data_IF_459601845527
#
_entry.id   IF_459601845527
#
_cell.length_a   1.000
_cell.length_b   1.000
_cell.length_c   1.000
_cell.angle_alpha   90.00
_cell.angle_beta   90.00
_cell.angle_gamma   90.00
#
_symmetry.space_group_name_H-M   'P 1'
#
loop_
_entity.id
_entity.type
_entity.pdbx_description
1 polymer ?
#
# COMPACT_ATOMS: atom_id res chain seq x y z
N UNK A 1 61.67 2.95 6.25
CA UNK A 1 62.71 3.20 7.57
C UNK A 1 61.33 2.73 8.08
N UNK A 2 61.21 2.05 9.05
CA UNK A 2 60.86 1.84 10.60
C UNK A 2 59.86 2.96 10.98
N UNK A 3 58.62 3.23 11.32
CA UNK A 3 58.29 2.58 13.33
C UNK A 3 56.77 2.57 12.92
N UNK A 4 55.56 1.97 13.25
CA UNK A 4 55.80 0.81 14.76
C UNK A 4 55.29 1.37 15.93
N UNK A 5 54.23 1.25 16.14
CA UNK A 5 53.80 0.62 17.47
C UNK A 5 51.82 0.46 17.43
N UNK A 6 51.41 -0.97 17.77
CA UNK A 6 51.22 -0.98 19.19
C UNK A 6 49.76 -1.16 19.84
N UNK A 7 49.09 -1.88 19.60
CA UNK A 7 48.05 -2.47 20.66
C UNK A 7 47.56 -2.04 21.89
N UNK A 8 46.62 -1.93 22.05
CA UNK A 8 45.76 -2.44 23.19
C UNK A 8 44.42 -2.96 23.76
N UNK A 9 44.49 -4.58 23.72
CA UNK A 9 43.38 -5.23 24.33
C UNK A 9 42.72 -4.65 26.00
N UNK A 10 41.59 -4.61 26.18
CA UNK A 10 41.51 -4.33 27.30
C UNK A 10 39.69 -5.50 27.35
N UNK A 11 40.31 -6.75 27.92
CA UNK A 11 39.24 -8.05 28.52
C UNK A 11 38.99 -7.38 30.19
N UNK A 12 37.17 -8.42 30.08
CA UNK A 12 36.91 -8.91 31.16
C UNK A 12 36.45 -7.73 32.26
N UNK A 13 34.87 -7.90 32.81
CA UNK A 13 34.77 -8.63 34.07
C UNK A 13 33.37 -9.20 34.22
N UNK A 14 32.98 -10.23 33.97
CA UNK A 14 31.87 -11.11 34.71
C UNK A 14 31.62 -11.07 36.08
N UNK A 15 30.44 -10.69 36.97
CA UNK A 15 30.63 -11.23 38.27
C UNK A 15 29.40 -11.89 38.31
N UNK A 16 29.29 -13.22 38.96
CA UNK A 16 28.28 -14.23 39.25
C UNK A 16 28.67 -14.03 40.69
N UNK A 17 27.74 -14.04 41.33
CA UNK A 17 27.64 -13.86 42.60
C UNK A 17 26.44 -15.02 43.44
N UNK A 18 27.03 -16.67 43.37
CA UNK A 18 26.25 -17.78 44.24
C UNK A 18 26.44 -17.35 45.55
N UNK A 19 25.75 -17.69 46.06
CA UNK A 19 25.95 -17.93 47.61
C UNK A 19 24.92 -18.29 48.52
N UNK A 20 24.93 -19.52 48.81
CA UNK A 20 23.88 -20.04 49.58
C UNK A 20 24.64 -20.01 51.26
N UNK A 21 23.76 -19.87 52.06
CA UNK A 21 24.15 -20.45 53.39
C UNK A 21 22.98 -19.99 54.20
N UNK A 22 22.58 -20.67 55.06
CA UNK A 22 21.07 -21.55 55.65
C UNK A 22 21.51 -21.50 57.32
N UNK A 23 20.39 -20.44 57.59
CA UNK A 23 19.71 -21.17 59.28
C UNK A 23 19.19 -19.98 59.67
N UNK A 24 17.54 -20.67 60.14
CA UNK A 24 16.47 -20.66 60.99
C UNK A 24 16.28 -19.17 61.53
N UNK A 25 15.12 -18.92 61.54
CA UNK A 25 14.10 -18.57 62.63
C UNK A 25 13.06 -17.55 62.38
N UNK A 26 11.53 -18.41 62.73
CA UNK A 26 10.20 -17.99 62.90
C UNK A 26 9.54 -16.75 61.90
N UNK A 27 8.69 -16.95 61.13
CA UNK A 27 7.52 -16.60 60.30
C UNK A 27 7.47 -15.18 60.83
N UNK A 28 6.60 -14.54 60.47
CA UNK A 28 5.05 -14.17 60.03
C UNK A 28 4.57 -14.38 58.67
N UNK A 29 3.52 -14.75 58.41
CA UNK A 29 2.86 -14.69 57.11
C UNK A 29 2.34 -13.41 56.84
N UNK A 30 3.30 -13.31 55.80
CA UNK A 30 2.79 -12.28 54.49
C UNK A 30 2.76 -12.77 53.53
N UNK A 31 1.23 -12.79 52.80
CA UNK A 31 1.02 -13.31 51.90
C UNK A 31 1.21 -12.48 50.87
N UNK A 32 2.48 -12.45 49.85
CA UNK A 32 2.67 -11.84 48.77
C UNK A 32 2.21 -12.53 47.62
N UNK A 33 0.90 -12.37 47.28
CA UNK A 33 0.67 -12.52 46.10
C UNK A 33 1.70 -12.39 45.30
N UNK A 34 2.25 -13.51 44.61
CA UNK A 34 3.06 -14.03 43.71
C UNK A 34 2.39 -13.71 42.24
N UNK A 35 2.62 -12.39 41.95
CA UNK A 35 2.26 -12.16 40.49
C UNK A 35 3.01 -12.78 39.70
N UNK A 36 2.67 -13.58 39.30
CA UNK A 36 3.35 -14.64 38.32
C UNK A 36 3.49 -13.68 37.22
N UNK A 37 4.42 -13.30 36.25
CA UNK A 37 4.53 -12.51 35.38
C UNK A 37 3.57 -13.59 34.16
N UNK A 38 2.65 -12.42 33.72
CA UNK A 38 1.90 -13.39 32.77
C UNK A 38 2.78 -12.69 31.48
N UNK A 39 3.30 -13.91 31.30
CA UNK A 39 3.77 -14.21 29.80
C UNK A 39 3.19 -14.19 28.96
N UNK A 40 2.41 -13.07 28.19
CA UNK A 40 1.88 -12.54 27.13
C UNK A 40 2.59 -13.83 25.76
N UNK A 41 1.56 -14.65 26.22
CA UNK A 41 2.63 -15.51 24.76
C UNK A 41 2.13 -14.52 23.41
N UNK A 42 3.25 -13.94 23.18
CA UNK A 42 3.27 -13.61 21.85
C UNK A 42 2.42 -14.55 20.77
N UNK A 43 1.54 -13.80 20.34
CA UNK A 43 0.75 -15.24 19.23
C UNK A 43 1.52 -15.28 18.29
N UNK A 44 1.64 -16.72 17.56
CA UNK A 44 2.80 -16.74 15.79
C UNK A 44 2.13 -15.54 15.24
N UNK A 45 3.16 -14.82 14.94
CA UNK A 45 3.02 -14.17 13.82
C UNK A 45 3.55 -14.40 12.18
N UNK A 46 2.31 -14.53 11.43
CA UNK A 46 2.31 -15.31 10.15
C UNK A 46 2.73 -13.97 9.41
N UNK A 47 3.45 -14.72 7.67
CA UNK A 47 3.55 -13.72 6.30
C UNK A 47 1.91 -13.89 6.11
N UNK A 48 1.23 -12.85 5.82
CA UNK A 48 0.01 -12.52 4.90
C UNK A 48 0.32 -11.80 3.26
N UNK A 49 -0.42 -12.11 2.56
CA UNK A 49 -0.42 -11.08 1.26
C UNK A 49 -1.69 -10.52 1.36
N UNK A 50 -1.75 -9.49 1.37
CA UNK A 50 -3.26 -8.32 1.29
C UNK A 50 -3.20 -7.56 0.25
N UNK A 51 -4.14 -8.09 -0.41
CA UNK A 51 -4.90 -7.10 -1.74
C UNK A 51 -4.94 -5.72 -1.72
N UNK A 52 -3.88 -5.16 -2.67
CA UNK A 52 -3.52 -3.83 -2.85
C UNK A 52 -3.66 -3.17 -4.15
N UNK A 53 -3.85 -1.90 -4.01
CA UNK A 53 -4.25 -1.33 -5.68
C UNK A 53 -2.57 0.04 -5.56
N UNK A 54 -2.15 -0.45 -6.95
CA UNK A 54 -1.26 0.74 -7.10
C UNK A 54 -1.89 1.89 -7.83
N UNK A 55 -1.95 3.51 -7.56
CA UNK A 55 -2.33 4.02 -8.14
C UNK A 55 -1.41 5.09 -8.95
N UNK A 56 -0.19 5.00 -8.91
CA UNK A 56 1.08 5.64 -9.81
C UNK A 56 1.96 5.10 -9.53
N UNK A 57 3.32 5.04 -10.08
CA UNK A 57 4.66 4.93 -9.26
C UNK A 57 5.37 3.87 -10.82
N UNK A 58 6.41 3.07 -9.97
CA UNK A 58 7.16 2.09 -10.54
C UNK A 58 7.44 0.59 -9.83
N UNK A 59 8.04 -0.09 -10.37
CA UNK A 59 8.05 -1.39 -9.85
C UNK A 59 9.96 -1.40 -9.66
N UNK A 60 10.10 -1.89 -8.58
CA UNK A 60 11.88 -1.27 -8.04
C UNK A 60 12.01 -2.80 -7.70
N UNK A 61 13.12 -2.71 -7.59
CA UNK A 61 14.45 -4.01 -7.02
C UNK A 61 15.28 -3.88 -6.24
N UNK A 62 15.46 -4.74 -5.38
CA UNK A 62 16.72 -4.34 -4.18
C UNK A 62 17.97 -5.06 -4.97
N UNK A 63 18.84 -3.97 -5.14
CA UNK A 63 20.27 -4.83 -5.28
C UNK A 63 21.23 -5.25 -4.35
N UNK A 64 22.16 -5.66 -5.02
CA UNK A 64 23.47 -5.84 -3.85
C UNK A 64 24.20 -5.21 -2.92
N UNK A 65 23.89 -3.89 -3.56
CA UNK A 65 24.46 -3.03 -2.49
C UNK A 65 23.60 -1.96 -1.72
N UNK A 66 22.19 -2.73 -1.50
CA UNK A 66 20.88 -2.16 -0.67
C UNK A 66 20.29 -0.76 -1.31
N UNK A 67 20.39 -0.68 -2.50
CA UNK A 67 19.48 0.69 -3.15
C UNK A 67 18.74 -0.18 -4.31
N UNK A 68 17.94 0.99 -4.57
CA UNK A 68 16.53 0.27 -5.55
C UNK A 68 16.76 0.63 -6.58
N UNK A 69 16.84 -0.55 -7.62
CA UNK A 69 17.18 -0.08 -8.86
C UNK A 69 15.79 -0.37 -9.84
N UNK A 70 15.01 0.66 -11.07
CA UNK A 70 14.26 0.67 -11.83
C UNK A 70 14.10 -0.23 -12.57
N UNK A 71 12.73 -0.58 -12.23
CA UNK A 71 12.71 -1.71 -13.41
C UNK A 71 11.72 -1.32 -14.24
N UNK A 72 10.52 -0.83 -13.99
CA UNK A 72 9.57 -0.84 -15.25
C UNK A 72 8.35 0.18 -14.46
N UNK A 73 7.73 1.07 -15.56
CA UNK A 73 6.14 1.80 -15.04
C UNK A 73 5.15 1.33 -15.03
N UNK A 74 4.48 1.79 -13.60
CA UNK A 74 3.06 0.52 -13.70
C UNK A 74 1.74 2.06 -13.72
N UNK A 75 1.10 1.25 -14.36
CA UNK A 75 -0.47 1.93 -15.01
C UNK A 75 -1.34 2.23 -14.05
N UNK A 76 -1.77 3.03 -13.59
CA UNK A 76 -2.71 3.26 -11.93
C UNK A 76 -3.85 2.29 -12.15
N UNK A 77 -4.56 1.70 -11.65
CA UNK A 77 -4.96 0.91 -11.19
C UNK A 77 -4.87 -1.08 -10.68
N UNK A 78 -3.59 -0.93 -11.13
CA UNK A 78 -3.23 -2.38 -10.93
C UNK A 78 -3.57 -3.72 -9.76
N UNK A 79 -3.56 -4.17 -9.70
CA UNK A 79 -3.97 -5.15 -8.50
C UNK A 79 -2.55 -5.77 -7.97
N UNK A 80 -2.15 -5.83 -6.79
CA UNK A 80 -0.44 -6.64 -6.43
C UNK A 80 -1.15 -6.83 -4.89
N UNK A 81 -0.49 -7.41 -4.23
CA UNK A 81 -0.35 -8.02 -3.29
C UNK A 81 0.76 -7.98 -1.98
N UNK A 82 0.41 -6.93 -0.95
CA UNK A 82 1.76 -6.44 -0.44
C UNK A 82 1.69 -7.63 0.61
N UNK A 83 3.21 -8.02 1.10
CA UNK A 83 3.31 -8.76 2.18
C UNK A 83 3.16 -7.69 3.70
N UNK A 84 2.44 -8.78 4.36
CA UNK A 84 2.49 -8.09 6.07
C UNK A 84 2.81 -9.08 6.74
N UNK A 85 2.89 -8.86 7.85
CA UNK A 85 2.84 -10.05 8.73
C UNK A 85 1.57 -9.40 9.78
N UNK A 86 0.90 -10.92 10.05
CA UNK A 86 -0.63 -10.85 10.66
C UNK A 86 -0.05 -11.13 12.50
N UNK A 87 -0.73 -10.50 13.15
CA UNK A 87 -1.10 -10.90 14.54
C UNK A 87 -2.57 -11.21 14.44
N UNK A 88 -3.11 -12.28 14.78
CA UNK A 88 -5.19 -12.35 14.81
C UNK A 88 -5.18 -11.05 15.91
N UNK A 89 -4.80 -10.42 16.68
CA UNK A 89 -5.17 -9.70 17.58
C UNK A 89 -4.75 -7.98 17.22
N UNK A 90 -4.40 -7.95 15.82
CA UNK A 90 -4.02 -6.70 15.60
C UNK A 90 -3.75 -6.08 14.12
N UNK A 91 -3.36 -5.11 13.71
CA UNK A 91 -3.61 -4.87 12.18
C UNK A 91 -2.73 -5.47 12.13
N UNK A 92 -2.60 -5.28 9.97
CA UNK A 92 -1.57 -6.11 9.26
C UNK A 92 -0.24 -5.29 9.78
N UNK A 93 1.37 -6.04 10.13
CA UNK A 93 1.98 -4.72 9.83
C UNK A 93 3.01 -5.21 8.37
N UNK A 94 2.77 -4.45 7.39
CA UNK A 94 3.38 -4.13 6.30
C UNK A 94 5.12 -3.95 6.28
N UNK A 95 5.62 -5.27 5.41
CA UNK A 95 6.98 -5.29 4.71
C UNK A 95 6.88 -4.22 3.81
N UNK A 96 8.36 -3.28 4.80
CA UNK A 96 8.29 -1.91 4.19
C UNK A 96 10.02 -1.51 4.56
N UNK A 97 10.88 -1.51 3.67
CA UNK A 97 11.94 -0.79 3.81
C UNK A 97 12.02 0.41 3.51
N UNK A 98 12.60 1.31 4.93
CA UNK A 98 12.25 2.62 5.12
C UNK A 98 13.53 3.44 4.20
N UNK A 99 13.42 4.37 4.17
CA UNK A 99 14.57 5.07 3.70
C UNK A 99 15.55 4.83 2.65
N UNK A 100 15.68 4.12 1.68
CA UNK A 100 16.25 3.65 0.40
C UNK A 100 16.58 4.49 -0.11
N UNK A 101 17.72 3.95 -0.76
CA UNK A 101 18.02 4.97 -2.06
C UNK A 101 18.04 4.53 -2.88
N UNK A 102 17.25 5.34 -3.91
CA UNK A 102 17.18 5.07 -5.06
C UNK A 102 18.34 5.51 -6.45
N UNK A 103 18.70 4.55 -7.00
CA UNK A 103 19.82 4.47 -7.96
C UNK A 103 19.80 5.15 -8.94
N UNK A 104 18.37 5.73 -9.35
CA UNK A 104 18.39 6.81 -10.51
C UNK A 104 18.52 8.33 -10.16
N UNK A 105 18.19 8.58 -9.29
CA UNK A 105 18.47 10.22 -8.05
C UNK A 105 19.24 10.27 -7.16
N UNK A 106 19.27 9.29 -6.45
CA UNK A 106 19.80 9.25 -5.15
C UNK A 106 19.21 9.78 -3.73
N UNK A 107 17.78 9.62 -4.10
CA UNK A 107 17.03 10.23 -3.48
C UNK A 107 16.78 8.94 -2.52
N UNK A 108 15.92 9.30 -1.12
CA UNK A 108 15.78 8.15 -0.25
C UNK A 108 14.22 8.33 0.18
N UNK A 109 13.51 6.76 0.08
CA UNK A 109 12.36 6.69 0.02
C UNK A 109 11.50 5.51 0.55
N UNK A 110 10.41 5.23 0.98
CA UNK A 110 9.93 4.09 1.53
C UNK A 110 9.44 3.29 0.70
N UNK A 111 9.78 1.93 0.52
CA UNK A 111 9.49 1.09 -0.18
C UNK A 111 8.32 -0.07 0.44
N UNK A 112 7.16 -0.58 -0.36
CA UNK A 112 6.42 -2.14 0.10
C UNK A 112 6.94 -3.13 -0.79
N UNK A 113 7.51 -4.28 -0.05
CA UNK A 113 7.38 -5.77 -1.02
C UNK A 113 6.16 -5.66 -1.17
N UNK A 114 5.68 -5.99 -2.43
CA UNK A 114 4.40 -6.44 -3.21
C UNK A 114 4.78 -8.00 -4.33
N UNK A 115 3.97 -9.06 -3.90
CA UNK A 115 3.63 -9.66 -4.86
C UNK A 115 2.80 -9.40 -6.07
N UNK A 116 3.27 -9.41 -7.30
CA UNK A 116 2.73 -9.07 -8.65
C UNK A 116 1.71 -10.61 -9.23
N UNK A 117 0.76 -10.48 -9.11
CA UNK A 117 0.00 -11.91 -9.52
C UNK A 117 0.42 -12.07 -10.99
N UNK A 118 -0.03 -11.17 -11.77
CA UNK A 118 0.04 -11.20 -13.18
C UNK A 118 1.43 -11.76 -13.59
N UNK A 119 2.44 -11.24 -13.08
CA UNK A 119 3.49 -11.75 -13.24
C UNK A 119 4.00 -12.55 -13.05
N UNK A 120 3.61 -12.91 -11.78
CA UNK A 120 4.16 -14.17 -10.63
C UNK A 120 5.47 -13.51 -10.18
N UNK A 121 5.77 -12.43 -9.88
CA UNK A 121 7.30 -12.17 -9.39
C UNK A 121 7.03 -11.17 -8.32
N UNK A 122 8.04 -10.84 -7.46
CA UNK A 122 8.29 -9.74 -6.05
C UNK A 122 8.49 -9.01 -6.68
N UNK A 123 8.41 -7.51 -5.86
CA UNK A 123 8.99 -6.38 -6.60
C UNK A 123 8.49 -5.28 -5.28
N UNK A 124 9.29 -3.95 -5.29
CA UNK A 124 9.45 -3.17 -4.42
C UNK A 124 8.44 -1.39 -4.99
N UNK A 125 7.39 -1.13 -4.24
CA UNK A 125 6.80 -0.33 -4.85
C UNK A 125 6.79 0.89 -3.67
N UNK A 126 7.16 2.14 -4.09
CA UNK A 126 6.90 3.56 -3.31
C UNK A 126 5.68 3.96 -2.76
N UNK A 127 6.15 4.33 -1.65
CA UNK A 127 4.72 4.62 -0.57
C UNK A 127 3.53 5.18 -0.89
N UNK A 128 4.07 6.26 -1.95
CA UNK A 128 2.65 7.16 -2.30
C UNK A 128 2.10 6.99 -3.32
N UNK A 129 2.54 5.35 -3.86
CA UNK A 129 2.08 5.04 -5.41
C UNK A 129 0.96 3.82 -5.34
N UNK A 130 0.81 3.44 -3.97
CA UNK A 130 0.04 1.81 -3.82
C UNK A 130 -1.15 2.44 -2.65
N UNK A 131 -1.84 2.01 -2.66
CA UNK A 131 -2.96 1.77 -1.85
C UNK A 131 -3.18 0.57 -1.14
N UNK A 132 -2.60 0.36 0.58
CA UNK A 132 -3.17 -1.22 0.83
C UNK A 132 -4.16 -1.70 1.38
N UNK A 133 -4.64 -2.52 1.34
CA UNK A 133 -6.08 -3.15 1.56
C UNK A 133 -7.18 -3.14 1.11
N UNK A 134 -6.80 -2.45 -0.47
CA UNK A 134 -7.92 -2.15 -1.47
C UNK A 134 -8.18 -2.66 -2.66
N UNK A 135 -8.71 -2.60 -3.45
CA UNK A 135 -9.40 -3.49 -4.35
C UNK A 135 -9.21 -2.00 -5.57
N UNK A 136 -9.21 -2.66 -6.67
CA UNK A 136 -9.67 -1.51 -8.31
C UNK A 136 -10.96 -0.93 -8.31
N UNK A 137 -10.91 0.16 -8.60
CA UNK A 137 -12.40 0.34 -8.59
C UNK A 137 -12.00 1.11 -9.92
N UNK A 138 -13.34 1.68 -10.94
CA UNK A 138 -13.30 2.85 -12.10
C UNK A 138 -14.64 3.61 -11.60
N UNK A 139 -14.74 5.15 -12.23
CA UNK A 139 -15.69 5.90 -11.74
C UNK A 139 -16.72 5.30 -13.11
N UNK A 140 -17.99 5.50 -13.11
CA UNK A 140 -18.69 5.16 -13.91
C UNK A 140 -19.90 5.70 -13.73
N UNK A 141 -20.11 6.74 -15.00
CA UNK A 141 -21.46 7.20 -15.06
C UNK A 141 -21.99 7.24 -16.01
N UNK A 142 -23.46 5.99 -16.04
CA UNK A 142 -24.15 5.36 -17.01
C UNK A 142 -25.12 6.83 -18.18
N UNK A 143 -25.67 7.44 -16.74
CA UNK A 143 -26.53 8.72 -16.95
C UNK A 143 -26.24 9.68 -17.45
N UNK A 144 -26.48 10.34 -18.60
CA UNK A 144 -26.40 11.87 -19.05
C UNK A 144 -26.31 12.87 -18.06
N UNK A 145 -25.47 13.72 -17.41
CA UNK A 145 -26.03 14.73 -16.81
C UNK A 145 -25.56 14.42 -14.84
N UNK A 146 -25.24 12.61 -14.95
CA UNK A 146 -24.66 12.54 -13.42
C UNK A 146 -23.24 12.83 -13.21
N UNK A 147 -22.84 13.57 -12.39
CA UNK A 147 -21.25 13.83 -12.00
C UNK A 147 -21.18 13.20 -10.53
N UNK A 148 -20.35 12.11 -10.55
CA UNK A 148 -19.44 11.75 -9.62
C UNK A 148 -18.37 12.57 -8.83
N UNK A 149 -18.31 12.97 -7.65
CA UNK A 149 -17.79 13.86 -6.58
C UNK A 149 -17.43 13.01 -5.83
N UNK A 150 -15.96 13.23 -5.25
CA UNK A 150 -15.33 12.75 -3.88
C UNK A 150 -15.61 14.22 -2.96
N UNK A 151 -16.18 13.11 -1.83
CA UNK A 151 -16.98 13.87 -0.94
C UNK A 151 -15.83 13.49 0.67
N UNK A 152 -15.73 14.99 1.30
CA UNK A 152 -14.68 14.39 2.88
C UNK A 152 -15.56 13.54 3.85
N UNK A 153 -16.85 13.25 3.53
CA UNK A 153 -17.43 12.46 4.56
C UNK A 153 -18.01 11.90 4.02
N UNK A 154 -18.65 10.46 4.33
CA UNK A 154 -19.73 9.59 3.57
C UNK A 154 -21.13 10.42 3.85
N UNK A 155 -21.76 11.31 2.73
CA UNK A 155 -22.66 12.23 3.54
C UNK A 155 -23.10 12.56 2.16
N UNK A 156 -24.60 12.76 2.04
CA UNK A 156 -25.02 13.84 0.52
C UNK A 156 -25.09 14.98 1.02
N UNK A 157 -25.56 15.35 2.20
CA UNK A 157 -25.37 16.96 2.38
C UNK A 157 -23.77 17.75 2.58
N UNK A 158 -22.64 16.74 2.36
CA UNK A 158 -21.42 17.06 2.20
C UNK A 158 -21.39 17.87 1.10
N UNK A 159 -20.81 19.19 0.86
CA UNK A 159 -20.15 19.32 -0.54
C UNK A 159 -18.97 18.56 -0.76
N UNK A 160 -19.31 18.12 -2.09
CA UNK A 160 -18.28 17.69 -2.56
C UNK A 160 -17.21 18.45 -2.55
N UNK A 161 -15.59 18.32 -2.83
CA UNK A 161 -14.22 18.75 -2.84
C UNK A 161 -14.63 18.97 -3.92
N UNK A 162 -14.61 17.64 -5.06
CA UNK A 162 -13.65 17.72 -6.55
C UNK A 162 -14.82 16.48 -6.88
N UNK A 163 -14.88 17.18 -8.27
CA UNK A 163 -15.83 15.77 -9.21
C UNK A 163 -14.85 15.39 -10.22
N UNK A 164 -15.51 13.95 -10.44
CA UNK A 164 -14.10 12.97 -10.72
C UNK A 164 -14.91 12.14 -12.40
N UNK A 165 -13.85 12.69 -12.90
CA UNK A 165 -14.31 12.22 -14.72
C UNK A 165 -14.41 10.82 -14.85
N UNK A 166 -15.54 10.73 -16.04
CA UNK A 166 -15.68 9.31 -15.91
C UNK A 166 -14.05 8.34 -16.15
N UNK A 167 -14.53 7.11 -15.90
CA UNK A 167 -13.15 5.92 -15.65
C UNK A 167 -12.03 6.80 -15.14
N UNK A 168 -12.21 7.47 -14.31
CA UNK A 168 -11.52 7.98 -13.05
C UNK A 168 -10.84 6.12 -12.69
N UNK A 169 -10.20 6.12 -12.53
CA UNK A 169 -9.39 5.15 -11.80
C UNK A 169 -9.36 5.46 -10.49
N UNK A 170 -9.80 4.30 -9.73
CA UNK A 170 -9.67 5.16 -8.13
C UNK A 170 -9.31 3.41 -7.06
N UNK A 171 -8.90 3.52 -5.66
CA UNK A 171 -8.54 2.24 -4.87
C UNK A 171 -9.81 2.08 -3.53
N UNK A 172 -10.50 1.37 -3.87
CA UNK A 172 -11.72 1.29 -2.87
C UNK A 172 -10.93 0.43 -2.03
N UNK A 173 -10.66 1.32 -0.43
CA UNK A 173 -10.54 0.83 0.55
C UNK A 173 -11.14 0.47 1.29
N UNK A 174 -10.73 -1.33 1.90
CA UNK A 174 -11.40 -2.46 2.31
C UNK A 174 -11.78 -2.02 3.94
N UNK A 175 -12.86 -1.37 4.04
CA UNK A 175 -12.99 -0.55 5.13
C UNK A 175 -14.53 0.04 5.05
N UNK A 176 -15.34 -0.16 5.94
CA UNK A 176 -16.62 0.01 5.86
C UNK A 176 -16.76 1.76 6.56
N UNK A 177 -17.47 2.34 5.91
CA UNK A 177 -17.56 3.67 6.64
C UNK A 177 -18.35 3.96 7.75
N UNK A 178 -18.39 4.50 8.85
CA UNK A 178 -19.12 4.69 9.78
C UNK A 178 -20.62 5.17 9.79
N UNK A 179 -21.23 4.69 9.83
CA UNK A 179 -22.89 4.01 9.79
C UNK A 179 -23.14 4.76 11.30
N UNK A 180 -22.54 4.73 12.40
CA UNK A 180 -23.31 5.43 13.48
C UNK A 180 -22.94 6.79 13.52
N UNK A 181 -22.29 7.33 13.01
CA UNK A 181 -21.97 9.10 13.13
C UNK A 181 -22.55 9.70 11.87
N UNK A 182 -22.85 8.95 10.62
CA UNK A 182 -23.12 9.06 9.09
C UNK A 182 -24.49 8.55 8.29
N UNK A 183 -25.44 9.18 8.25
CA UNK A 183 -26.98 8.18 7.66
C UNK A 183 -26.49 7.90 5.94
N UNK A 184 -26.49 7.07 5.87
CA UNK A 184 -26.39 6.39 4.45
C UNK A 184 -24.81 6.63 4.25
N UNK A 185 -24.34 6.19 4.75
CA UNK A 185 -22.90 5.85 5.25
C UNK A 185 -22.81 4.95 4.11
N UNK A 186 -23.24 3.81 4.37
CA UNK A 186 -23.53 2.25 3.65
C UNK A 186 -23.70 2.56 2.01
N UNK A 187 -23.97 3.72 1.74
CA UNK A 187 -23.94 3.87 0.21
C UNK A 187 -23.12 4.87 -0.49
N UNK A 188 -21.77 4.68 0.42
CA UNK A 188 -20.46 5.80 -0.11
C UNK A 188 -19.42 4.15 0.10
N UNK A 189 -18.05 4.28 -1.03
CA UNK A 189 -17.05 3.76 -0.40
C UNK A 189 -15.84 4.75 -0.21
N UNK A 190 -15.19 3.89 1.33
CA UNK A 190 -14.02 5.00 1.21
C UNK A 190 -12.62 4.51 0.07
N UNK A 191 -11.87 5.97 -0.76
CA UNK A 191 -11.93 5.68 -2.04
C UNK A 191 -10.86 6.37 -1.61
N UNK A 192 -9.36 6.13 -2.49
CA UNK A 192 -8.13 6.92 -2.98
C UNK A 192 -7.77 7.52 -3.97
N UNK A 193 -7.57 8.08 -4.91
CA UNK A 193 -7.36 8.75 -5.87
C UNK A 193 -5.93 9.67 -6.23
N UNK A 194 -4.81 9.37 -7.31
CA UNK A 194 -4.06 9.52 -7.40
C UNK A 194 -4.11 10.78 -8.39
N UNK A 195 -3.88 11.84 -8.43
CA UNK A 195 -3.85 13.31 -8.90
C UNK A 195 -2.39 13.69 -9.44
N UNK A 196 -1.79 13.94 -10.56
CA UNK A 196 -0.49 14.75 -10.56
C UNK A 196 -0.36 16.51 -10.32
N UNK A 197 -1.14 16.55 -9.74
CA UNK A 197 -1.02 17.72 -9.52
C UNK A 197 -1.18 17.71 -7.62
N UNK A 198 -2.02 17.46 -7.18
CA UNK A 198 -2.30 17.17 -5.79
C UNK A 198 -1.80 15.88 -4.91
N UNK A 199 -1.46 15.23 -5.71
CA UNK A 199 -0.48 13.74 -5.22
C UNK A 199 -1.71 12.89 -5.00
N UNK A 200 -1.74 11.94 -3.93
CA UNK A 200 -2.99 10.91 -3.41
C UNK A 200 -3.52 11.76 -2.82
N UNK A 201 -5.38 11.79 -3.15
CA UNK A 201 -6.11 12.21 -2.31
C UNK A 201 -7.05 11.25 -1.89
N UNK A 202 -7.40 11.28 -0.31
CA UNK A 202 -8.40 10.27 -0.04
C UNK A 202 -9.75 10.84 0.28
N UNK A 203 -10.88 10.07 0.13
CA UNK A 203 -12.36 10.44 0.26
C UNK A 203 -13.48 9.45 0.06
N UNK A 204 -14.62 9.28 -0.08
CA UNK A 204 -15.75 9.02 -0.07
C UNK A 204 -16.37 9.31 -1.55
N UNK A 205 -16.48 8.19 -2.01
CA UNK A 205 -17.55 8.21 -3.42
C UNK A 205 -18.97 7.45 -3.27
N UNK A 206 -19.90 8.00 -3.74
CA UNK A 206 -20.83 6.51 -3.69
C UNK A 206 -21.00 5.72 -4.48
N UNK A 207 -21.01 4.42 -3.83
CA UNK A 207 -21.23 2.91 -4.77
C UNK A 207 -21.80 2.94 -6.23
N UNK A 208 -22.87 3.40 -5.99
CA UNK A 208 -23.50 3.73 -7.55
C UNK A 208 -22.97 4.10 -9.05
N UNK A 209 -21.32 5.07 -8.52
CA UNK A 209 -20.82 5.58 -9.44
C UNK A 209 -19.68 4.28 -9.55
N UNK A 210 -19.33 3.65 -9.37
CA UNK A 210 -18.15 2.54 -9.02
C UNK A 210 -18.44 1.38 -9.99
N UNK A 211 -17.17 0.80 -10.74
CA UNK A 211 -17.39 -0.31 -11.17
C UNK A 211 -16.50 -1.11 -10.89
N UNK A 212 -16.35 -2.22 -10.35
CA UNK A 212 -15.25 -3.40 -10.32
C UNK A 212 -15.33 -4.41 -11.17
N UNK A 213 -15.94 -4.40 -12.31
CA UNK A 213 -15.57 -5.76 -13.86
C UNK A 213 -14.35 -5.05 -13.98
N UNK A 214 -13.56 -6.40 -14.05
CA UNK A 214 -12.00 -6.29 -14.50
C UNK A 214 -11.76 -5.89 -16.35
N UNK A 215 -12.96 -5.85 -17.08
CA UNK A 215 -13.10 -4.95 -18.16
C UNK A 215 -12.76 -3.58 -18.24
N UNK A 216 -13.80 -3.54 -17.24
CA UNK A 216 -13.82 -1.78 -17.37
C UNK A 216 -12.59 -1.24 -16.59
N UNK A 217 -12.00 -1.79 -15.86
CA UNK A 217 -10.37 -0.81 -15.00
C UNK A 217 -9.57 -1.24 -16.17
N UNK A 218 -9.12 -2.42 -16.93
CA UNK A 218 -8.70 -2.20 -18.07
C UNK A 218 -8.86 -1.55 -18.94
N UNK A 219 -10.07 -1.19 -19.57
CA UNK A 219 -10.36 0.09 -20.38
C UNK A 219 -9.63 1.83 -19.72
N UNK A 220 -9.95 1.54 -18.79
CA UNK A 220 -9.53 2.84 -17.87
C UNK A 220 -7.88 2.94 -18.11
N UNK A 221 -7.47 1.63 -17.95
CA UNK A 221 -5.68 1.51 -17.83
C UNK A 221 -5.56 1.99 -18.99
N UNK A 222 -5.74 0.98 -20.09
CA UNK A 222 -5.51 1.66 -21.66
C UNK A 222 -5.65 2.73 -21.96
N UNK A 223 -6.92 3.49 -21.47
CA UNK A 223 -7.11 5.19 -21.92
C UNK A 223 -5.87 5.77 -21.47
N UNK A 224 -6.39 5.72 -20.37
CA UNK A 224 -4.89 6.16 -19.61
C UNK A 224 -3.46 6.67 -20.43
N UNK A 225 -2.91 5.18 -20.45
CA UNK A 225 -2.06 4.84 -20.90
C UNK A 225 -1.82 5.48 -22.58
N UNK A 226 -2.48 5.59 -23.22
CA UNK A 226 -2.76 6.31 -24.39
C UNK A 226 -2.83 7.87 -24.53
N UNK A 227 -3.98 8.28 -23.46
CA UNK A 227 -4.11 9.59 -22.92
C UNK A 227 -1.83 10.22 -22.63
N UNK A 228 -1.69 9.69 -21.68
CA UNK A 228 0.11 9.63 -21.65
C UNK A 228 0.54 9.80 -23.07
N UNK A 229 0.90 8.48 -23.61
CA UNK A 229 1.37 8.47 -24.87
C UNK A 229 1.51 9.62 -25.65
N UNK A 230 0.30 10.30 -25.89
CA UNK A 230 -0.22 11.31 -27.02
C UNK A 230 0.44 12.71 -26.45
N UNK A 231 0.76 13.11 -24.91
CA UNK A 231 1.22 14.20 -24.78
C UNK A 231 2.90 13.81 -25.14
N UNK A 232 3.54 12.88 -25.12
CA UNK A 232 5.16 12.97 -25.68
C UNK A 232 5.15 13.20 -27.04
N UNK A 233 6.06 14.29 -27.14
CA UNK A 233 6.59 14.71 -28.80
C UNK A 233 7.63 13.43 -29.21
N UNK A 234 7.38 12.68 -30.18
CA UNK A 234 8.08 11.72 -30.66
C UNK A 234 7.19 10.43 -30.14
N UNK A 235 6.37 9.91 -30.15
CA UNK A 235 5.56 8.38 -29.80
C UNK A 235 5.79 7.54 -30.74
N UNK A 236 5.90 6.29 -30.61
CA UNK A 236 5.66 5.18 -31.77
C UNK A 236 4.39 5.19 -32.10
N UNK A 237 3.97 5.66 -33.09
CA UNK A 237 2.57 5.52 -33.48
C UNK A 237 2.16 3.92 -34.04
N UNK A 238 2.99 3.18 -33.96
CA UNK A 238 2.14 1.90 -33.98
C UNK A 238 1.83 0.87 -32.89
N UNK A 239 2.74 1.61 -31.52
CA UNK A 239 2.41 1.78 -30.68
C UNK A 239 0.93 2.10 -29.71
N UNK A 240 0.93 3.15 -30.36
CA UNK A 240 -0.33 4.23 -30.39
C UNK A 240 -1.72 3.47 -31.15
N UNK A 241 -1.49 2.99 -31.84
CA UNK A 241 -2.46 2.69 -33.15
C UNK A 241 -3.00 0.90 -32.22
N UNK A 242 -2.20 0.15 -31.91
CA UNK A 242 -2.76 -0.78 -30.72
C UNK A 242 -3.31 -0.58 -29.62
N UNK A 243 -3.07 0.49 -29.30
CA UNK A 243 -3.86 0.59 -27.77
C UNK A 243 -4.85 0.89 -28.05
N UNK A 244 -5.16 2.21 -29.47
CA UNK A 244 -6.39 2.51 -29.80
C UNK A 244 -7.25 1.14 -30.34
N UNK A 245 -6.57 -0.18 -31.12
CA UNK A 245 -7.61 -0.96 -31.09
C UNK A 245 -7.82 -1.66 -30.25
N UNK A 246 -6.63 -2.20 -28.91
CA UNK A 246 -7.24 -2.03 -27.69
C UNK A 246 -8.51 -1.85 -26.97
N UNK A 247 -8.46 -0.53 -27.16
CA UNK A 247 -9.58 -0.21 -26.32
C UNK A 247 -10.98 -0.25 -26.78
N UNK A 248 -10.93 -0.01 -28.18
CA UNK A 248 -12.04 0.04 -29.05
C UNK A 248 -12.16 -1.86 -28.79
N UNK A 249 -11.79 -2.47 -28.97
CA UNK A 249 -11.80 -3.90 -28.80
C UNK A 249 -12.54 -4.17 -27.30
N UNK A 250 -12.45 -3.73 -25.84
CA UNK A 250 -12.66 -3.60 -24.86
C UNK A 250 -13.84 -2.83 -24.80
N UNK A 251 -13.97 -1.71 -25.43
CA UNK A 251 -15.24 -0.45 -25.31
C UNK A 251 -16.67 -2.01 -26.23
N UNK A 252 -16.45 -2.60 -27.32
CA UNK A 252 -17.16 -3.05 -27.75
C UNK A 252 -17.75 -4.14 -27.13
N UNK A 253 -16.92 -4.65 -26.17
CA UNK A 253 -17.54 -6.18 -25.30
C UNK A 253 -18.48 -5.53 -24.33
N UNK A 254 -17.70 -4.29 -23.59
CA UNK A 254 -18.68 -3.70 -22.25
C UNK A 254 -20.07 -3.28 -23.44
N UNK A 255 -20.37 -3.09 -24.22
CA UNK A 255 -21.58 -2.80 -24.88
C UNK A 255 -22.44 -3.51 -25.16
N UNK A 256 -22.03 -4.89 -25.20
CA UNK A 256 -22.92 -5.98 -25.74
C UNK A 256 -23.60 -6.36 -23.98
#
# INVERSE_FOLDING_TARGET
MKKGFAVMTVLALAVLFVGCNKSESTSPVVTQESESPVVQETAPKYTVLVDSVLLDGSYWTLNDEGKMDWVQYLVPGVSVQAYATADPLLNPEYEMIKDAIRTTDGAKRNFYHVYCPEMREDYWVQEYSIVLNAYPAVIYCEEDGKVASLYKTPDLAATGNRNLDDFTIVAWINEEPDTLTYDHADKFAHVQIYDKKDGTITGYVRKSFMNTEEVMISYAQMDNKRKDKEQVKNYDVAVLEELYDSCGALANYMWR
#
